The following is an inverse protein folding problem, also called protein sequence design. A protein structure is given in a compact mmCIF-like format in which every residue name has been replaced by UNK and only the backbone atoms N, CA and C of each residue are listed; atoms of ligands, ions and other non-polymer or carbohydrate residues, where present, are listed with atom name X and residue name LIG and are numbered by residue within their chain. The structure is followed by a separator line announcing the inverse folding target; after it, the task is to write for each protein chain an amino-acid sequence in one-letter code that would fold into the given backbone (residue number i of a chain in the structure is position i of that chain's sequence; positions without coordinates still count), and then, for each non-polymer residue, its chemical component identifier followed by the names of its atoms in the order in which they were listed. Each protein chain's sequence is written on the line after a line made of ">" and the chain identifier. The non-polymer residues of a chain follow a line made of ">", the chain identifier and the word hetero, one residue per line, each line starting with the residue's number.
data_IF_233145570744
#
_entry.id   IF_233145570744
#
_cell.length_a   1.000
_cell.length_b   1.000
_cell.length_c   1.000
_cell.angle_alpha   90.00
_cell.angle_beta   90.00
_cell.angle_gamma   90.00
#
_symmetry.space_group_name_H-M   'P 1'
#
loop_
_entity.id
_entity.type
_entity.pdbx_description
1 polymer ?
#
# COMPACT_ATOMS: atom_id res chain seq x y z
N UNK A 1 -17.30 -3.75 -19.77
CA UNK A 1 -18.12 -2.92 -18.43
C UNK A 1 -16.17 -2.99 -17.68
N UNK A 2 -15.51 -1.67 -17.98
CA UNK A 2 -14.22 -1.47 -17.16
C UNK A 2 -14.23 -2.13 -15.63
N UNK A 3 -13.41 -3.08 -15.73
CA UNK A 3 -13.12 -3.69 -14.37
C UNK A 3 -11.94 -2.08 -13.70
N UNK A 4 -12.52 -1.84 -12.44
CA UNK A 4 -11.96 -1.27 -11.87
C UNK A 4 -10.91 -1.45 -10.72
N UNK A 5 -9.64 -1.74 -11.16
CA UNK A 5 -8.62 -2.41 -10.59
C UNK A 5 -7.40 -1.19 -10.20
N UNK A 6 -7.80 -0.15 -9.30
CA UNK A 6 -6.82 0.89 -8.82
C UNK A 6 -6.43 -0.19 -7.77
N UNK A 7 -5.27 -0.40 -7.55
CA UNK A 7 -4.27 -1.38 -6.86
C UNK A 7 -3.20 -0.70 -5.92
N UNK A 8 -4.40 0.42 -5.11
CA UNK A 8 -2.95 1.43 -4.44
C UNK A 8 -2.11 1.02 -3.85
N UNK A 9 -0.63 0.82 -3.84
CA UNK A 9 0.41 0.24 -3.36
C UNK A 9 0.96 1.62 -2.50
N UNK A 10 1.71 1.14 -1.48
CA UNK A 10 2.93 1.43 -0.33
C UNK A 10 1.93 1.99 0.46
N UNK A 11 1.44 1.85 1.68
CA UNK A 11 0.89 2.28 2.97
C UNK A 11 0.83 1.03 4.10
N UNK A 12 2.41 0.41 4.10
CA UNK A 12 2.13 -0.86 5.01
C UNK A 12 1.88 -0.82 6.56
N UNK A 13 3.22 -0.06 7.39
CA UNK A 13 3.51 -0.36 8.71
C UNK A 13 2.38 0.61 9.67
N UNK A 14 1.83 1.18 9.55
CA UNK A 14 0.71 1.71 10.33
C UNK A 14 -0.72 1.18 10.45
N UNK A 15 -1.09 0.60 9.20
CA UNK A 15 -2.62 0.39 9.28
C UNK A 15 -2.81 -0.66 9.89
N UNK A 16 -2.49 -2.18 9.64
CA UNK A 16 -2.52 -2.99 10.60
C UNK A 16 -2.87 -3.44 11.85
N UNK A 17 -1.39 -2.25 12.36
CA UNK A 17 -0.95 -2.45 13.76
C UNK A 17 -1.91 -1.61 14.49
N UNK A 18 -2.89 -0.42 13.94
CA UNK A 18 -3.90 -0.07 14.57
C UNK A 18 -5.43 0.32 13.60
N UNK A 19 -5.75 -0.68 12.98
CA UNK A 19 -7.00 -0.38 12.18
C UNK A 19 -7.84 -0.13 12.36
N UNK A 20 -7.84 0.35 14.22
CA UNK A 20 -8.70 1.29 14.76
C UNK A 20 -8.93 2.87 14.75
N UNK A 21 -7.47 3.30 13.92
CA UNK A 21 -7.04 4.54 14.13
C UNK A 21 -8.25 5.57 13.33
N UNK A 22 -8.43 6.58 14.13
CA UNK A 22 -9.58 7.63 13.56
C UNK A 22 -8.86 8.27 11.81
N UNK A 23 -8.01 7.96 11.74
CA UNK A 23 -7.03 8.05 9.98
C UNK A 23 -7.86 7.40 8.97
N UNK A 24 -8.42 6.07 9.72
CA UNK A 24 -9.41 5.48 8.67
C UNK A 24 -10.81 5.56 8.74
N UNK A 25 -11.64 5.99 9.62
CA UNK A 25 -12.78 6.23 9.98
C UNK A 25 -13.64 6.53 8.46
N UNK A 26 -13.08 7.25 7.48
CA UNK A 26 -13.70 7.73 6.19
C UNK A 26 -13.73 6.44 5.35
N UNK A 27 -12.37 5.46 5.35
CA UNK A 27 -12.77 4.19 4.31
C UNK A 27 -13.32 3.18 5.18
N UNK A 28 -13.44 2.96 6.56
CA UNK A 28 -14.40 2.45 7.68
C UNK A 28 -15.56 2.87 6.84
N UNK A 29 -15.93 2.97 6.81
CA UNK A 29 -17.60 4.20 6.57
C UNK A 29 -17.92 3.68 5.32
N UNK A 30 -16.91 4.21 4.33
CA UNK A 30 -17.33 4.20 2.97
C UNK A 30 -17.08 2.75 1.71
N UNK A 31 -16.03 2.08 2.86
CA UNK A 31 -15.93 0.40 2.35
C UNK A 31 -15.00 -0.45 3.20
N UNK A 32 -15.85 -0.90 3.97
CA UNK A 32 -15.17 -1.49 5.01
C UNK A 32 -14.95 -2.72 4.67
N UNK A 33 -14.69 -2.79 3.64
CA UNK A 33 -13.84 -4.17 3.43
C UNK A 33 -12.51 -3.82 2.50
N UNK A 34 -12.20 -2.78 2.16
CA UNK A 34 -11.06 -2.15 1.81
C UNK A 34 -9.65 -2.50 2.00
N UNK A 35 -9.50 -3.56 3.65
CA UNK A 35 -8.92 -4.06 3.17
C UNK A 35 -8.17 -5.24 2.83
N UNK A 36 -8.86 -5.87 1.92
CA UNK A 36 -8.99 -6.88 1.15
C UNK A 36 -8.11 -6.52 0.07
N UNK A 37 -8.32 -5.32 -0.69
CA UNK A 37 -7.58 -4.75 -1.59
C UNK A 37 -5.89 -4.58 -1.36
N UNK A 38 -6.04 -4.64 0.14
CA UNK A 38 -4.30 -4.06 0.30
C UNK A 38 -3.42 -5.30 0.27
N UNK A 39 -2.50 -5.00 -0.58
CA UNK A 39 -1.60 -6.16 -0.85
C UNK A 39 -0.13 -5.39 -0.04
N UNK A 40 0.59 -6.54 0.55
CA UNK A 40 1.41 -5.66 1.69
C UNK A 40 2.46 -5.88 1.20
N UNK A 41 3.46 -5.26 1.21
CA UNK A 41 4.67 -5.02 0.63
C UNK A 41 6.04 -4.51 1.63
N UNK A 42 6.49 -5.59 2.48
CA UNK A 42 8.16 -5.06 3.05
C UNK A 42 8.97 -4.56 2.33
N UNK A 43 9.35 -3.00 3.40
CA UNK A 43 10.36 -2.50 2.85
C UNK A 43 11.11 -1.24 3.44
N UNK A 44 12.09 -0.17 2.97
CA UNK A 44 12.55 0.47 3.62
C UNK A 44 13.43 1.59 2.85
N UNK A 45 12.50 3.21 3.12
CA UNK A 45 13.28 3.84 1.44
C UNK A 45 14.49 4.50 1.76
N UNK A 46 14.99 4.12 3.51
CA UNK A 46 16.41 4.36 3.32
C UNK A 46 17.30 3.60 2.48
N UNK A 47 16.88 2.54 2.34
CA UNK A 47 17.55 1.83 1.17
C UNK A 47 17.68 1.77 -0.25
N UNK A 48 18.57 1.08 -0.72
CA UNK A 48 18.57 0.76 -2.14
C UNK A 48 17.83 0.12 -2.76
N UNK A 49 16.69 0.07 -4.04
CA UNK A 49 15.45 -0.22 -4.20
C UNK A 49 14.57 -0.57 -3.36
N UNK A 50 14.13 0.74 -2.21
CA UNK A 50 13.18 0.71 -1.04
C UNK A 50 13.50 -0.61 -0.14
N UNK A 51 14.47 -1.06 -0.40
CA UNK A 51 14.86 -2.51 0.53
C UNK A 51 14.04 -3.86 0.19
N UNK A 52 13.32 -3.38 -0.71
CA UNK A 52 12.10 -4.82 -1.74
C UNK A 52 13.43 -5.74 -1.71
N UNK A 53 12.21 -7.30 -1.79
CA UNK A 53 13.11 -8.26 -1.89
C UNK A 53 12.87 -8.25 -3.64
N UNK A 54 13.84 -9.11 -4.21
CA UNK A 54 13.67 -9.65 -5.71
C UNK A 54 12.48 -9.57 -6.23
N UNK A 55 11.44 -10.59 -5.47
CA UNK A 55 10.18 -11.31 -6.23
C UNK A 55 9.10 -9.92 -6.11
N UNK A 56 9.16 -8.86 -4.72
CA UNK A 56 8.68 -8.05 -4.65
C UNK A 56 8.57 -6.86 -5.42
N UNK A 57 10.05 -6.54 -5.90
CA UNK A 57 10.72 -5.92 -6.84
C UNK A 57 10.25 -6.14 -8.63
N UNK A 58 10.04 -7.58 -8.68
CA UNK A 58 9.59 -7.95 -10.28
C UNK A 58 7.80 -7.61 -10.07
N UNK A 59 7.19 -7.93 -9.04
CA UNK A 59 6.08 -8.01 -9.01
C UNK A 59 5.28 -6.84 -8.74
N UNK A 60 6.49 -5.49 -8.59
CA UNK A 60 6.04 -4.19 -8.64
C UNK A 60 6.31 -3.86 -10.16
N UNK A 61 7.32 -4.32 -10.78
CA UNK A 61 7.46 -3.61 -11.64
C UNK A 61 6.44 -4.07 -12.87
N UNK A 62 5.97 -5.17 -12.56
CA UNK A 62 5.27 -5.94 -13.99
C UNK A 62 3.70 -5.36 -13.73
N UNK A 63 2.82 -5.35 -12.52
CA UNK A 63 1.74 -5.46 -11.89
C UNK A 63 1.07 -3.69 -11.49
N UNK A 64 2.49 -3.10 -11.63
CA UNK A 64 1.75 -1.74 -10.82
C UNK A 64 1.49 -0.79 -12.20
N UNK A 65 0.96 -0.24 -11.76
CA UNK A 65 0.54 1.14 -13.00
C UNK A 65 0.85 2.61 -12.27
N UNK A 66 0.33 3.16 -10.67
CA UNK A 66 0.77 4.13 -10.19
C UNK A 66 1.22 3.84 -9.06
N UNK A 67 2.45 4.62 -9.14
CA UNK A 67 3.27 4.87 -7.48
C UNK A 67 3.39 5.77 -6.81
N UNK A 68 2.48 5.97 -5.68
CA UNK A 68 2.53 7.59 -4.86
C UNK A 68 3.19 7.16 -3.89
N UNK A 69 4.75 7.94 -4.40
CA UNK A 69 5.53 8.19 -2.94
C UNK A 69 4.92 9.32 -2.14
N UNK A 70 4.55 9.43 -1.23
CA UNK A 70 4.40 9.66 0.49
C UNK A 70 4.89 9.66 1.74
N UNK A 71 5.89 8.62 1.73
CA UNK A 71 6.66 8.27 2.69
C UNK A 71 7.52 9.58 3.03
N UNK A 72 7.52 10.63 4.37
CA UNK A 72 8.24 11.06 4.34
C UNK A 72 8.53 11.23 5.92
N UNK A 73 9.73 11.62 6.25
CA UNK A 73 10.18 12.17 7.97
C UNK A 73 9.70 13.44 8.29
N UNK A 74 8.83 13.76 9.58
CA UNK A 74 8.23 15.51 9.52
C UNK A 74 9.74 14.84 10.76
#
# INVERSE_FOLDING_TARGET
>A
MFGQLCRFHIYRYKIQRHPEKEVFDVLKATNPDFHQKLVMVPGDISLPKLGLSPSDYEMLTQQVNIILHLAATV
#
